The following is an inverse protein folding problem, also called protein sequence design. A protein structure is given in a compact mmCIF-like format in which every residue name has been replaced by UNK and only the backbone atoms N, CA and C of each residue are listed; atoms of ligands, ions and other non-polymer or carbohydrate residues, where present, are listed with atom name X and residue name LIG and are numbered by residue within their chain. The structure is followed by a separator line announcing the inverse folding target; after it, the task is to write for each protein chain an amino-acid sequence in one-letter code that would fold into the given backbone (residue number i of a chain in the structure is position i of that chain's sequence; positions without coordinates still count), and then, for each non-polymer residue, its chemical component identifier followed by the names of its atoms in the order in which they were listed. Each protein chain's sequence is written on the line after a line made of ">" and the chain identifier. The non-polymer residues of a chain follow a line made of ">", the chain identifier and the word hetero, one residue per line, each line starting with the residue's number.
data_IF_027376176752
#
_entry.id   IF_027376176752
#
_cell.length_a   1.000
_cell.length_b   1.000
_cell.length_c   1.000
_cell.angle_alpha   90.00
_cell.angle_beta   90.00
_cell.angle_gamma   90.00
#
_symmetry.space_group_name_H-M   'P 1'
#
loop_
_entity.id
_entity.type
_entity.pdbx_description
1 polymer ?
#
# COMPACT_ATOMS: atom_id res chain seq x y z
N UNK A 1 11.88 23.94 7.32
CA UNK A 1 12.09 24.10 8.19
C UNK A 1 13.47 23.68 8.57
N UNK A 2 14.14 22.72 8.18
CA UNK A 2 15.66 22.21 8.49
C UNK A 2 16.50 23.03 7.84
N UNK A 3 17.03 24.03 6.94
CA UNK A 3 17.71 24.81 6.56
C UNK A 3 18.18 25.91 7.99
N UNK A 4 16.97 26.31 8.37
CA UNK A 4 16.68 27.42 9.23
C UNK A 4 16.98 26.58 10.63
N UNK A 5 17.48 25.48 11.15
CA UNK A 5 17.80 24.87 12.29
C UNK A 5 19.22 24.54 12.44
N UNK A 6 19.73 24.14 10.51
CA UNK A 6 21.22 23.70 10.64
C UNK A 6 22.21 25.44 10.70
N UNK A 7 21.82 26.07 10.69
CA UNK A 7 22.44 27.58 10.24
C UNK A 7 22.30 27.78 11.38
N UNK A 8 21.19 27.93 12.80
CA UNK A 8 21.16 28.04 14.03
C UNK A 8 22.07 27.30 15.12
N UNK A 9 22.72 25.65 14.64
CA UNK A 9 23.26 25.06 15.36
C UNK A 9 24.91 25.30 14.51
N UNK A 10 24.78 25.55 13.52
CA UNK A 10 26.48 26.07 13.23
C UNK A 10 26.78 27.33 13.41
N UNK A 11 25.81 28.14 13.76
CA UNK A 11 26.55 29.66 14.80
C UNK A 11 26.05 29.37 16.02
N UNK A 12 26.09 28.07 16.51
CA UNK A 12 25.74 28.61 17.82
C UNK A 12 27.51 27.61 18.43
N UNK A 13 28.17 28.21 19.76
CA UNK A 13 29.09 27.67 20.23
C UNK A 13 28.87 26.08 20.85
N UNK A 14 30.34 25.92 20.77
CA UNK A 14 30.10 24.36 21.37
C UNK A 14 29.57 24.10 22.34
N UNK A 15 30.06 24.68 23.31
CA UNK A 15 29.68 25.25 24.66
C UNK A 15 28.31 25.18 25.22
N UNK A 16 27.60 25.78 24.31
CA UNK A 16 26.48 26.04 24.34
C UNK A 16 25.57 25.07 24.11
N UNK A 17 26.13 24.34 22.49
CA UNK A 17 25.14 22.94 22.78
C UNK A 17 25.69 22.17 23.53
N UNK A 18 26.54 21.81 24.08
CA UNK A 18 27.01 20.88 24.90
C UNK A 18 25.90 21.15 26.25
N UNK A 19 25.81 22.00 26.73
CA UNK A 19 25.22 22.81 28.12
C UNK A 19 23.42 22.74 27.31
N UNK A 20 22.83 23.19 26.31
CA UNK A 20 21.48 23.08 25.63
C UNK A 20 20.89 21.12 25.61
N UNK A 21 22.04 20.28 25.56
CA UNK A 21 21.76 19.00 25.23
C UNK A 21 22.14 18.19 26.67
N UNK A 22 22.69 18.51 27.35
CA UNK A 22 22.85 18.00 28.96
C UNK A 22 21.42 18.52 29.59
N UNK A 23 21.09 19.88 29.40
CA UNK A 23 19.71 20.29 30.09
C UNK A 23 18.50 19.22 29.46
N UNK A 24 18.73 19.45 28.03
CA UNK A 24 17.57 18.34 27.88
C UNK A 24 17.50 16.96 28.23
N UNK A 25 18.96 16.30 28.16
CA UNK A 25 19.12 15.01 28.45
C UNK A 25 18.51 14.87 30.46
N UNK A 26 18.86 15.75 31.15
CA UNK A 26 18.29 15.52 32.39
C UNK A 26 16.43 15.94 31.96
N UNK A 27 15.99 16.26 31.58
CA UNK A 27 14.64 16.45 31.69
C UNK A 27 13.93 15.39 30.51
N UNK A 28 14.78 14.41 29.92
CA UNK A 28 14.11 13.30 28.93
C UNK A 28 15.09 12.33 29.57
N UNK A 29 15.05 11.37 29.58
CA UNK A 29 15.95 10.24 29.89
C UNK A 29 15.45 9.15 28.20
N UNK A 30 14.96 9.46 27.64
CA UNK A 30 14.49 8.52 26.33
C UNK A 30 15.58 9.46 25.43
N UNK A 31 15.86 10.92 25.40
CA UNK A 31 16.81 11.44 24.62
C UNK A 31 18.44 11.62 25.59
N UNK A 32 18.73 11.51 26.90
CA UNK A 32 19.59 10.73 26.98
C UNK A 32 20.22 9.55 26.86
N UNK A 33 19.34 8.89 26.41
CA UNK A 33 19.58 7.12 25.97
C UNK A 33 19.99 7.60 24.54
N UNK A 34 19.77 8.12 24.11
CA UNK A 34 19.94 8.02 22.27
C UNK A 34 20.87 9.09 22.41
N UNK A 35 21.39 9.82 23.03
CA UNK A 35 23.14 10.50 22.81
C UNK A 35 24.13 9.48 23.15
N UNK A 36 23.84 8.81 24.09
CA UNK A 36 24.50 7.61 24.50
C UNK A 36 24.86 7.03 23.62
N UNK A 37 23.34 6.20 22.84
CA UNK A 37 23.36 5.80 21.69
C UNK A 37 24.15 6.19 20.56
N UNK A 38 24.44 7.11 20.22
CA UNK A 38 24.65 8.03 19.22
C UNK A 38 26.38 8.02 19.54
N UNK A 39 26.75 9.07 20.58
CA UNK A 39 27.83 9.63 20.77
C UNK A 39 28.78 8.21 21.80
N UNK A 40 28.24 7.73 22.14
CA UNK A 40 29.51 6.71 23.59
C UNK A 40 30.16 5.95 22.55
N UNK A 41 31.14 5.69 23.74
CA UNK A 41 32.68 5.42 23.07
C UNK A 41 32.29 3.41 23.36
N UNK A 42 31.64 3.26 24.28
CA UNK A 42 31.24 1.85 24.79
C UNK A 42 29.69 1.35 24.09
N UNK A 43 29.68 0.50 24.00
CA UNK A 43 28.73 -0.32 23.87
C UNK A 43 27.60 -0.12 24.94
N UNK A 44 26.32 0.78 25.38
CA UNK A 44 25.91 0.57 26.42
C UNK A 44 25.08 -1.05 26.97
N UNK A 45 25.41 -1.59 27.47
CA UNK A 45 24.49 -2.48 27.99
C UNK A 45 23.02 -1.66 28.80
N UNK A 46 22.14 -2.14 28.51
CA UNK A 46 20.74 -1.82 28.89
C UNK A 46 20.53 -2.26 29.96
N UNK A 47 20.31 -1.62 31.09
CA UNK A 47 19.57 -1.99 32.06
C UNK A 47 18.09 -2.61 32.07
N UNK A 48 18.64 -4.33 31.69
CA UNK A 48 17.81 -5.46 30.78
C UNK A 48 16.55 -4.94 31.70
N UNK A 49 16.54 -5.05 32.87
CA UNK A 49 15.45 -5.18 33.88
C UNK A 49 14.63 -4.06 33.84
N UNK A 50 15.01 -3.32 33.69
CA UNK A 50 14.30 -1.64 33.51
C UNK A 50 13.49 -1.74 32.59
N UNK A 51 13.94 -1.99 31.53
CA UNK A 51 13.30 -1.69 30.20
C UNK A 51 12.73 -3.06 30.30
N UNK A 52 12.82 -4.14 30.28
CA UNK A 52 11.64 -5.02 30.62
C UNK A 52 10.45 -5.12 31.35
N UNK A 53 10.40 -4.25 32.76
CA UNK A 53 9.65 -3.72 33.59
C UNK A 53 8.75 -2.70 32.91
N UNK A 54 9.44 -1.46 32.32
CA UNK A 54 8.92 -0.96 31.21
C UNK A 54 8.20 -1.33 30.14
N UNK A 55 8.44 -2.01 29.23
CA UNK A 55 7.93 -2.51 28.46
C UNK A 55 6.48 -3.94 29.14
N UNK A 56 6.56 -4.43 30.17
CA UNK A 56 5.60 -5.20 30.34
C UNK A 56 4.38 -3.63 31.26
N UNK A 57 4.82 -2.92 31.81
CA UNK A 57 3.62 -1.84 32.23
C UNK A 57 2.75 -1.44 30.81
N UNK A 58 4.01 -1.03 29.90
CA UNK A 58 3.08 -0.67 28.61
C UNK A 58 2.38 -1.47 28.11
N UNK A 59 2.55 -2.25 28.25
CA UNK A 59 2.00 -3.47 27.05
C UNK A 59 0.51 -3.95 28.09
N UNK A 60 0.57 -3.85 29.15
CA UNK A 60 -0.61 -3.56 30.11
C UNK A 60 -1.71 -2.81 30.05
N UNK A 61 -0.74 -1.59 29.86
CA UNK A 61 -1.76 -0.40 30.31
C UNK A 61 -2.41 -0.30 28.94
N UNK A 62 -4.08 -0.82 28.83
CA UNK A 62 -5.15 -0.67 28.19
C UNK A 62 -6.04 0.27 28.37
N UNK A 63 -6.53 1.15 27.49
CA UNK A 63 -7.65 2.17 27.33
C UNK A 63 -8.87 1.03 26.43
N UNK A 64 -9.81 2.28 26.60
CA UNK A 64 -11.10 2.04 25.17
C UNK A 64 -11.12 3.04 24.71
N UNK A 65 -11.51 3.09 23.58
CA UNK A 65 -11.07 3.73 22.47
C UNK A 65 -12.32 4.81 22.41
N UNK A 66 -13.02 5.62 21.76
CA UNK A 66 -14.06 6.24 21.41
C UNK A 66 -15.32 5.40 20.58
N UNK A 67 -14.78 4.48 20.23
CA UNK A 67 -15.88 3.31 19.70
C UNK A 67 -16.00 2.61 20.67
N UNK A 68 -15.51 2.04 21.44
CA UNK A 68 -15.32 1.36 22.65
C UNK A 68 -14.79 -0.50 22.42
N UNK A 69 -13.35 0.27 21.42
CA UNK A 69 -12.82 -1.05 21.43
C UNK A 69 -11.19 -1.02 22.24
N UNK A 70 -11.04 -2.21 22.79
CA UNK A 70 -9.55 -2.22 23.82
C UNK A 70 -8.53 -1.90 22.92
N UNK A 71 -7.70 -0.89 23.56
CA UNK A 71 -6.20 -0.03 22.85
C UNK A 71 -5.59 -0.60 23.77
N UNK A 72 -3.98 0.08 23.29
CA UNK A 72 -3.43 0.49 24.11
C UNK A 72 -3.55 2.02 24.79
N UNK A 73 -3.18 1.97 26.10
CA UNK A 73 -3.27 4.01 26.41
C UNK A 73 -2.16 4.79 24.98
N UNK A 74 -2.49 6.15 25.31
CA UNK A 74 -1.86 6.96 24.11
C UNK A 74 -0.27 7.08 25.14
N UNK A 75 -0.08 6.78 26.33
CA UNK A 75 1.20 7.02 26.60
C UNK A 75 2.20 5.51 26.69
N UNK A 76 1.48 4.32 26.09
CA UNK A 76 2.18 2.98 25.81
C UNK A 76 2.66 2.88 24.34
N UNK A 77 1.50 3.85 23.61
CA UNK A 77 1.65 4.06 22.31
C UNK A 77 3.06 4.66 21.90
N UNK A 78 3.27 5.78 22.39
CA UNK A 78 4.37 7.11 22.82
C UNK A 78 5.61 6.13 22.84
N UNK A 79 5.43 5.33 24.08
CA UNK A 79 6.57 4.85 24.80
C UNK A 79 6.86 3.90 23.59
N UNK A 80 6.21 2.65 23.14
CA UNK A 80 6.43 1.78 22.00
C UNK A 80 7.59 2.78 20.43
N UNK A 81 6.72 3.56 20.37
CA UNK A 81 7.44 4.41 18.79
C UNK A 81 8.46 5.07 19.74
N UNK A 82 8.87 5.47 20.72
CA UNK A 82 10.11 5.89 21.54
C UNK A 82 11.40 4.69 20.87
N UNK A 83 10.61 3.32 22.23
CA UNK A 83 11.41 2.48 22.03
C UNK A 83 11.80 1.81 20.65
N UNK A 84 10.66 2.12 19.35
CA UNK A 84 11.46 1.37 18.22
C UNK A 84 12.29 2.23 17.43
N UNK A 85 12.12 3.63 17.69
CA UNK A 85 13.16 4.35 17.35
C UNK A 85 14.37 4.26 17.97
N UNK A 86 14.54 4.21 19.05
CA UNK A 86 15.79 3.76 20.05
C UNK A 86 16.60 2.41 19.03
N UNK A 87 15.93 1.13 18.94
CA UNK A 87 16.20 0.26 18.00
C UNK A 87 16.53 0.66 16.50
N UNK A 88 16.13 2.31 15.52
CA UNK A 88 16.36 2.84 14.41
C UNK A 88 17.74 3.00 14.90
N UNK A 89 17.78 4.21 16.10
CA UNK A 89 19.08 4.81 16.08
C UNK A 89 20.13 4.24 16.44
N UNK A 90 20.14 3.18 16.89
CA UNK A 90 21.22 1.59 17.18
C UNK A 90 21.76 1.34 16.22
N UNK A 91 20.70 0.92 14.85
CA UNK A 91 21.24 0.48 13.63
C UNK A 91 21.96 2.00 13.38
N UNK A 92 21.43 2.66 13.11
CA UNK A 92 22.30 3.60 12.28
C UNK A 92 23.59 4.38 13.09
N UNK A 93 23.97 4.21 13.87
CA UNK A 93 24.67 4.30 14.78
C UNK A 93 25.54 3.04 14.59
N UNK A 94 25.10 1.75 14.44
CA UNK A 94 26.14 0.39 14.29
C UNK A 94 26.21 -0.39 15.54
N UNK A 95 25.64 0.27 16.37
CA UNK A 95 25.61 -0.32 17.52
C UNK A 95 24.62 -1.61 17.64
N UNK A 96 24.95 -2.70 17.16
CA UNK A 96 24.04 -3.71 16.75
C UNK A 96 23.76 -4.76 17.77
N UNK A 97 24.77 -5.00 18.81
CA UNK A 97 24.28 -5.84 19.81
C UNK A 97 23.42 -4.88 20.93
N UNK A 98 23.02 -3.77 21.12
CA UNK A 98 22.84 -3.10 21.77
C UNK A 98 20.96 -2.96 21.05
N UNK A 99 20.75 -2.98 19.82
CA UNK A 99 19.81 -3.41 18.80
C UNK A 99 18.81 -4.51 19.02
N UNK A 100 20.04 -5.42 18.91
CA UNK A 100 19.08 -7.02 18.77
C UNK A 100 18.92 -7.19 20.06
N UNK A 101 19.24 -6.68 21.00
CA UNK A 101 19.17 -6.85 22.94
C UNK A 101 17.44 -5.99 23.07
N UNK A 102 17.40 -4.81 22.03
CA UNK A 102 16.41 -4.62 22.43
C UNK A 102 14.79 -5.40 21.31
N UNK A 103 15.34 -5.71 20.24
CA UNK A 103 14.41 -6.61 19.44
C UNK A 103 13.98 -8.01 20.14
N UNK A 104 15.14 -8.43 21.08
CA UNK A 104 14.78 -9.97 21.70
C UNK A 104 14.04 -9.44 22.92
N UNK A 105 13.99 -8.29 23.81
CA UNK A 105 13.01 -7.78 24.83
C UNK A 105 11.58 -7.23 24.29
N UNK A 106 12.06 -6.79 22.98
CA UNK A 106 9.73 -6.51 22.76
C UNK A 106 9.81 -8.46 22.50
N UNK A 107 10.35 -9.41 21.72
CA UNK A 107 9.65 -10.35 21.47
C UNK A 107 9.42 -11.39 22.72
N UNK A 108 10.17 -11.15 23.93
CA UNK A 108 9.91 -11.56 24.51
C UNK A 108 8.32 -11.39 25.35
N UNK A 109 8.34 -10.21 25.45
CA UNK A 109 7.19 -9.61 25.95
C UNK A 109 5.71 -9.55 25.39
N UNK A 110 6.21 -8.84 24.12
CA UNK A 110 4.72 -8.90 22.77
C UNK A 110 3.76 -10.13 23.00
N UNK A 111 4.21 -11.39 23.70
CA UNK A 111 3.45 -12.15 23.82
C UNK A 111 2.24 -12.43 24.67
N UNK A 112 2.23 -11.13 25.55
CA UNK A 112 1.24 -10.68 25.87
C UNK A 112 -0.03 -10.09 25.60
N UNK A 113 0.18 -9.56 24.88
CA UNK A 113 -0.74 -8.48 23.72
C UNK A 113 -1.81 -9.85 22.59
N UNK A 114 -1.03 -11.50 22.64
CA UNK A 114 -1.80 -11.88 22.13
C UNK A 114 -3.23 -11.85 21.67
N UNK A 115 -4.18 -12.02 23.13
CA UNK A 115 -5.39 -11.18 23.18
C UNK A 115 -5.96 -10.31 22.18
N UNK A 116 -4.92 -9.44 21.80
CA UNK A 116 -5.03 -8.21 21.00
C UNK A 116 -4.75 -8.04 19.76
N UNK A 117 -5.51 -9.30 18.39
CA UNK A 117 -4.89 -9.85 17.38
C UNK A 117 -4.22 -8.74 16.78
N UNK A 118 -5.11 -7.58 16.47
CA UNK A 118 -4.74 -6.39 15.37
C UNK A 118 -3.23 -5.78 16.12
N UNK A 119 -3.27 -5.17 16.99
CA UNK A 119 -1.98 -4.59 18.35
C UNK A 119 -0.48 -5.73 18.24
N UNK A 120 -1.08 -6.70 18.28
CA UNK A 120 -0.16 -7.93 18.38
C UNK A 120 0.66 -7.72 16.77
N UNK A 121 -0.25 -7.65 15.77
CA UNK A 121 -0.07 -8.31 14.39
C UNK A 121 1.01 -7.07 14.11
N UNK A 122 0.46 -5.58 14.34
CA UNK A 122 1.12 -4.81 13.79
C UNK A 122 2.54 -4.08 14.86
N UNK A 123 2.76 -4.42 15.59
CA UNK A 123 3.81 -4.68 16.17
C UNK A 123 4.86 -5.32 16.24
N UNK A 124 4.14 -7.11 15.81
CA UNK A 124 5.10 -7.96 15.55
C UNK A 124 5.84 -7.82 14.43
N UNK A 125 5.73 -7.13 13.44
CA UNK A 125 5.42 -6.74 11.77
C UNK A 125 6.57 -5.67 11.94
N UNK A 126 6.50 -4.79 12.84
CA UNK A 126 7.59 -3.59 12.84
C UNK A 126 8.97 -4.02 13.53
N UNK A 127 8.55 -5.17 14.58
CA UNK A 127 9.72 -6.29 15.21
C UNK A 127 10.77 -6.49 13.64
N UNK A 128 9.82 -7.48 13.05
CA UNK A 128 10.16 -8.24 11.54
C UNK A 128 11.03 -6.95 11.05
N UNK A 129 10.29 -5.93 10.80
CA UNK A 129 11.27 -4.81 9.81
C UNK A 129 12.56 -4.33 10.41
N UNK A 130 12.64 -4.16 11.65
CA UNK A 130 13.72 -3.84 12.59
C UNK A 130 14.56 -4.80 12.59
N UNK A 131 14.86 -6.27 12.85
CA UNK A 131 15.46 -7.25 12.43
C UNK A 131 15.99 -7.51 10.92
N UNK A 132 15.11 -7.04 9.84
CA UNK A 132 15.52 -7.51 8.40
C UNK A 132 16.84 -6.36 8.43
N UNK A 133 16.41 -4.91 9.09
CA UNK A 133 17.28 -3.73 8.48
C UNK A 133 18.43 -4.14 9.11
N UNK A 134 18.60 -4.66 10.80
CA UNK A 134 19.80 -5.38 11.20
C UNK A 134 20.49 -6.28 10.15
N UNK A 135 20.06 -7.20 9.88
CA UNK A 135 20.08 -8.21 9.04
C UNK A 135 20.61 -7.86 7.66
N UNK A 136 20.39 -6.74 7.02
CA UNK A 136 20.29 -6.08 5.69
C UNK A 136 21.43 -5.13 6.35
N UNK A 137 21.82 -4.54 7.40
CA UNK A 137 23.33 -3.85 7.37
C UNK A 137 24.26 -4.44 7.24
N UNK A 138 25.37 -3.44 6.84
CA UNK A 138 26.95 -4.13 6.21
C UNK A 138 27.72 -4.20 8.05
N UNK A 139 27.42 -5.74 8.54
CA UNK A 139 28.26 -5.96 9.75
C UNK A 139 29.60 -6.89 9.01
N UNK A 140 30.53 -6.15 9.86
CA UNK A 140 31.78 -6.59 9.16
C UNK A 140 32.15 -8.07 10.04
N UNK A 141 32.69 -9.09 9.25
CA UNK A 141 32.39 -10.23 9.57
C UNK A 141 32.98 -10.88 11.00
N UNK A 142 34.19 -10.19 11.58
CA UNK A 142 33.76 -10.83 13.27
C UNK A 142 33.06 -10.46 13.66
N UNK A 143 32.82 -9.14 13.40
CA UNK A 143 30.94 -8.39 14.40
C UNK A 143 29.76 -9.96 14.27
N UNK A 144 29.94 -9.88 12.88
CA UNK A 144 28.60 -11.23 12.45
C UNK A 144 28.77 -12.38 13.09
N UNK A 145 30.21 -13.20 13.37
CA UNK A 145 30.33 -14.15 14.14
C UNK A 145 30.13 -14.08 15.38
N UNK A 146 30.44 -13.04 16.34
CA UNK A 146 29.54 -13.21 17.97
C UNK A 146 28.85 -12.73 17.91
N UNK A 147 27.84 -12.30 17.15
CA UNK A 147 26.40 -11.96 16.94
C UNK A 147 25.61 -12.72 16.96
N UNK A 148 26.09 -13.79 16.32
CA UNK A 148 25.72 -15.29 15.98
C UNK A 148 25.19 -16.31 16.67
N UNK A 149 27.25 -16.03 17.43
CA UNK A 149 27.78 -16.97 18.68
C UNK A 149 26.70 -16.09 20.09
N UNK A 150 26.29 -15.20 20.08
CA UNK A 150 25.33 -14.63 21.14
C UNK A 150 23.79 -15.02 20.99
N UNK A 151 23.67 -15.01 19.53
CA UNK A 151 22.03 -15.80 19.49
C UNK A 151 21.99 -17.42 19.53
N UNK A 152 22.87 -17.21 19.36
CA UNK A 152 23.22 -19.65 19.87
C UNK A 152 22.80 -19.83 21.20
N UNK A 153 23.30 -18.86 22.07
CA UNK A 153 23.60 -19.42 23.55
C UNK A 153 21.91 -19.00 24.14
N UNK A 154 21.31 -18.46 23.52
CA UNK A 154 19.78 -18.38 24.22
C UNK A 154 18.89 -19.29 23.75
N UNK A 155 18.23 -19.92 25.43
CA UNK A 155 17.50 -21.33 25.18
C UNK A 155 16.47 -21.03 24.58
N UNK A 156 15.53 -19.81 24.31
CA UNK A 156 14.28 -19.41 23.87
C UNK A 156 14.54 -19.64 22.18
N UNK A 157 14.33 -20.35 21.35
CA UNK A 157 13.94 -20.11 20.07
C UNK A 157 12.56 -19.74 19.57
N UNK A 158 12.75 -18.32 18.82
CA UNK A 158 12.04 -17.56 18.19
C UNK A 158 12.05 -17.46 16.92
N UNK A 159 10.69 -17.19 16.19
CA UNK A 159 10.63 -16.81 14.88
C UNK A 159 11.53 -14.91 14.40
N UNK A 160 11.57 -14.58 15.59
CA UNK A 160 12.44 -13.07 15.81
C UNK A 160 14.11 -13.27 15.49
N UNK A 161 14.55 -14.80 16.67
CA UNK A 161 15.70 -14.75 16.71
C UNK A 161 16.07 -15.58 15.33
N UNK A 162 15.48 -16.48 14.83
CA UNK A 162 15.94 -17.34 14.09
C UNK A 162 16.25 -16.30 12.86
N UNK A 163 15.14 -14.83 12.68
CA UNK A 163 15.67 -13.99 11.64
C UNK A 163 16.59 -13.50 11.94
N UNK A 164 17.39 -12.85 13.19
CA UNK A 164 18.12 -12.17 13.51
C UNK A 164 19.37 -13.01 12.67
N UNK A 165 19.47 -14.40 13.23
CA UNK A 165 20.37 -15.23 12.94
C UNK A 165 20.30 -15.54 11.91
N UNK A 166 19.93 -15.56 10.62
CA UNK A 166 19.53 -15.36 9.04
C UNK A 166 20.83 -14.51 8.90
N UNK A 167 20.19 -13.41 9.50
CA UNK A 167 21.48 -11.93 9.01
C UNK A 167 22.71 -12.24 9.39
N UNK A 168 23.22 -12.60 10.56
CA UNK A 168 24.27 -12.94 10.68
C UNK A 168 25.56 -14.37 10.23
N UNK A 169 24.84 -15.32 9.56
CA UNK A 169 25.09 -16.70 8.67
C UNK A 169 26.81 -16.20 8.05
N UNK A 170 27.49 -16.70 8.37
CA UNK A 170 28.88 -16.54 7.91
C UNK A 170 29.20 -18.09 7.26
N UNK A 171 28.74 -18.98 7.21
CA UNK A 171 29.44 -20.53 6.75
C UNK A 171 27.96 -21.49 6.51
N UNK A 172 28.29 -22.61 5.74
CA UNK A 172 27.65 -23.52 5.33
C UNK A 172 27.21 -24.35 6.52
N UNK A 173 27.57 -24.46 7.92
CA UNK A 173 27.45 -25.10 9.22
C UNK A 173 26.34 -24.32 9.49
N UNK A 174 26.42 -22.62 9.95
CA UNK A 174 25.29 -22.27 10.86
C UNK A 174 24.18 -21.94 9.34
N UNK A 175 24.58 -22.16 8.21
CA UNK A 175 23.04 -22.69 7.48
C UNK A 175 22.22 -23.90 7.43
N UNK A 176 22.97 -24.89 7.83
CA UNK A 176 22.58 -25.80 7.83
C UNK A 176 21.75 -26.40 9.46
N UNK A 177 22.75 -25.43 10.60
CA UNK A 177 21.43 -25.41 11.91
C UNK A 177 20.49 -24.86 11.77
N UNK A 178 20.53 -23.46 11.09
CA UNK A 178 19.02 -23.14 10.65
C UNK A 178 18.09 -23.27 10.25
N UNK A 179 18.55 -24.07 9.19
CA UNK A 179 17.61 -25.10 8.63
C UNK A 179 16.72 -26.20 9.57
N UNK A 180 17.75 -26.81 10.34
CA UNK A 180 17.43 -27.68 11.36
C UNK A 180 15.85 -26.81 12.49
N UNK A 181 16.24 -25.56 12.64
CA UNK A 181 15.55 -24.54 13.64
C UNK A 181 14.58 -24.52 13.08
N UNK A 182 14.80 -23.59 12.16
CA UNK A 182 13.36 -23.55 11.07
C UNK A 182 12.36 -24.71 10.53
N UNK A 183 12.55 -25.60 10.50
CA UNK A 183 11.54 -27.16 10.58
C UNK A 183 10.88 -27.06 12.27
N UNK A 184 11.44 -26.64 13.05
CA UNK A 184 11.16 -26.86 14.74
C UNK A 184 9.32 -25.93 14.63
N UNK A 185 9.62 -24.84 13.97
CA UNK A 185 9.21 -23.30 14.13
C UNK A 185 7.47 -23.75 13.85
N UNK A 186 6.71 -24.54 12.79
CA UNK A 186 5.65 -24.66 12.43
C UNK A 186 5.26 -23.57 11.88
N UNK A 187 5.01 -22.43 12.04
CA UNK A 187 4.03 -21.21 11.92
C UNK A 187 4.86 -20.54 11.22
N UNK A 188 5.79 -20.31 10.77
CA UNK A 188 6.81 -19.17 9.98
C UNK A 188 7.57 -20.03 9.23
N UNK A 189 7.55 -21.59 8.95
CA UNK A 189 8.67 -22.28 8.38
C UNK A 189 9.00 -21.28 6.87
N UNK A 190 7.50 -21.50 5.76
CA UNK A 190 8.16 -21.19 4.85
C UNK A 190 9.12 -19.76 4.38
N UNK A 191 8.53 -18.56 5.59
CA UNK A 191 9.09 -17.49 5.71
C UNK A 191 10.54 -17.29 5.96
N UNK A 192 11.07 -17.80 6.33
CA UNK A 192 12.31 -18.44 7.66
C UNK A 192 12.99 -18.76 6.71
N UNK A 193 12.55 -19.87 6.06
CA UNK A 193 13.17 -21.05 5.06
C UNK A 193 13.32 -19.84 3.73
N UNK A 194 12.37 -19.04 3.11
CA UNK A 194 12.42 -18.24 2.29
C UNK A 194 13.75 -16.96 2.50
N UNK A 195 13.86 -15.90 3.64
CA UNK A 195 14.56 -15.40 3.95
C UNK A 195 16.00 -15.85 3.92
N UNK A 196 16.60 -17.38 4.52
CA UNK A 196 17.87 -18.23 4.70
C UNK A 196 18.03 -17.94 2.94
N UNK A 197 17.11 -18.72 2.29
CA UNK A 197 17.20 -18.86 0.63
C UNK A 197 17.55 -17.87 -0.07
N UNK A 198 16.86 -16.22 0.37
CA UNK A 198 17.19 -15.12 -0.44
C UNK A 198 18.66 -14.92 -0.30
N UNK A 199 19.40 -14.97 1.35
CA UNK A 199 20.68 -14.98 1.44
C UNK A 199 22.25 -15.53 1.28
N UNK A 200 21.83 -17.18 1.34
CA UNK A 200 22.24 -18.05 1.52
C UNK A 200 22.53 -18.95 0.09
N UNK A 201 21.31 -19.04 -1.00
CA UNK A 201 21.32 -19.85 -2.13
C UNK A 201 21.27 -19.30 -3.18
N UNK A 202 22.01 -20.05 -4.61
CA UNK A 202 21.85 -19.48 -5.74
C UNK A 202 20.38 -18.76 -6.46
N UNK A 203 20.51 -17.65 -7.57
CA UNK A 203 20.21 -17.23 -8.41
C UNK A 203 18.77 -18.44 -8.45
N UNK A 204 19.52 -19.37 -9.09
CA UNK A 204 18.56 -20.94 -9.62
C UNK A 204 17.79 -21.20 -8.73
N UNK A 205 18.20 -21.85 -7.37
CA UNK A 205 17.50 -22.28 -6.14
C UNK A 205 17.00 -21.76 -5.99
N UNK A 206 16.75 -19.59 -6.06
CA UNK A 206 15.86 -19.26 -5.16
C UNK A 206 14.66 -19.04 -6.19
N UNK A 207 15.01 -19.02 -7.46
CA UNK A 207 13.82 -18.87 -8.58
C UNK A 207 13.13 -20.27 -8.28
N UNK A 208 13.70 -21.53 -8.23
CA UNK A 208 13.10 -22.27 -8.70
C UNK A 208 12.27 -22.71 -7.25
N UNK A 209 12.46 -22.26 -5.70
CA UNK A 209 11.59 -22.01 -4.61
C UNK A 209 10.54 -20.88 -4.78
N UNK A 210 10.67 -19.93 -5.30
CA UNK A 210 9.65 -19.00 -5.71
C UNK A 210 8.61 -19.91 -6.70
N UNK A 211 8.67 -20.91 -7.86
CA UNK A 211 8.06 -21.23 -8.58
C UNK A 211 7.52 -22.14 -7.97
N UNK A 212 7.77 -22.76 -7.19
CA UNK A 212 7.29 -23.85 -6.03
C UNK A 212 6.40 -23.19 -5.41
N UNK A 213 7.14 -22.79 -4.73
CA UNK A 213 5.90 -22.49 -3.89
C UNK A 213 5.50 -20.76 -3.25
N UNK A 214 6.25 -19.78 -4.35
CA UNK A 214 5.49 -18.29 -4.35
C UNK A 214 4.25 -18.25 -4.92
N UNK A 215 3.37 -18.51 -3.65
CA UNK A 215 1.67 -18.00 -3.85
C UNK A 215 1.49 -16.65 -2.94
N UNK A 216 2.87 -16.35 -2.76
CA UNK A 216 2.83 -14.75 -1.56
C UNK A 216 3.39 -14.00 -2.29
N UNK A 217 3.20 -13.10 -2.69
CA UNK A 217 3.63 -11.98 -3.26
C UNK A 217 4.58 -11.50 -2.87
N UNK A 218 4.79 -11.45 -1.26
CA UNK A 218 5.82 -10.80 -0.62
C UNK A 218 7.09 -11.39 -0.99
N UNK A 219 7.42 -12.74 -0.90
CA UNK A 219 8.43 -13.49 -1.60
C UNK A 219 8.64 -12.93 -2.73
N UNK A 220 8.29 -12.87 -3.45
CA UNK A 220 7.95 -12.12 -4.96
C UNK A 220 8.95 -10.95 -4.78
N UNK A 221 8.21 -9.93 -3.65
CA UNK A 221 8.62 -8.54 -3.55
C UNK A 221 10.07 -8.17 -3.07
N UNK A 222 10.45 -9.68 -1.71
CA UNK A 222 11.52 -9.31 -1.32
C UNK A 222 12.91 -9.88 -2.23
N UNK A 223 12.58 -10.54 -3.31
CA UNK A 223 13.45 -11.31 -4.02
C UNK A 223 13.78 -10.29 -5.12
N UNK A 224 12.68 -9.14 -5.18
CA UNK A 224 12.94 -7.85 -6.21
C UNK A 224 13.61 -7.42 -5.39
N UNK A 225 13.46 -6.61 -4.10
CA UNK A 225 13.70 -5.95 -3.72
C UNK A 225 15.83 -6.41 -3.22
N UNK A 226 15.85 -7.39 -3.23
CA UNK A 226 17.44 -8.01 -3.00
C UNK A 226 17.83 -7.99 -4.02
N UNK A 227 17.46 -8.16 -4.90
CA UNK A 227 18.02 -7.79 -6.35
C UNK A 227 18.42 -6.23 -6.57
N UNK A 228 17.65 -5.83 -6.31
CA UNK A 228 17.67 -4.25 -6.31
C UNK A 228 18.70 -3.52 -5.14
N UNK A 229 18.82 -4.63 -3.96
CA UNK A 229 19.97 -3.76 -3.03
C UNK A 229 21.48 -3.99 -3.60
N UNK A 230 21.27 -4.75 -4.62
CA UNK A 230 22.58 -5.86 -5.23
C UNK A 230 23.11 -5.11 -6.63
N UNK A 231 22.20 -4.35 -7.01
CA UNK A 231 22.30 -3.26 -8.38
C UNK A 231 22.22 -4.08 -9.34
N UNK A 232 21.54 -5.90 -8.86
CA UNK A 232 21.06 -6.22 -10.23
C UNK A 232 19.94 -6.18 -10.74
N UNK A 233 19.39 -5.08 -11.38
CA UNK A 233 18.49 -4.12 -12.14
C UNK A 233 17.44 -5.70 -13.13
N UNK A 234 18.29 -5.87 -13.66
CA UNK A 234 17.86 -6.74 -15.26
C UNK A 234 16.80 -8.24 -13.95
N UNK A 235 17.90 -8.92 -13.42
CA UNK A 235 17.06 -9.69 -12.50
C UNK A 235 16.49 -9.55 -11.80
N UNK A 236 15.90 -8.16 -11.55
CA UNK A 236 14.68 -7.19 -10.52
C UNK A 236 13.67 -7.74 -11.99
N UNK A 237 13.61 -7.05 -13.13
CA UNK A 237 12.74 -7.18 -13.84
C UNK A 237 12.51 -8.40 -14.33
N UNK A 238 13.09 -9.48 -14.59
CA UNK A 238 12.99 -10.81 -14.49
C UNK A 238 12.11 -11.31 -13.61
N UNK A 239 12.35 -11.08 -12.60
CA UNK A 239 11.67 -11.42 -11.44
C UNK A 239 10.42 -10.81 -11.18
N UNK A 240 10.13 -9.40 -11.57
CA UNK A 240 8.56 -8.01 -11.69
C UNK A 240 7.93 -9.05 -12.47
N UNK A 241 8.51 -9.31 -13.99
CA UNK A 241 7.39 -9.30 -15.05
C UNK A 241 6.79 -11.59 -14.78
N UNK A 242 7.86 -11.67 -14.15
CA UNK A 242 7.01 -13.58 -13.90
C UNK A 242 5.97 -13.10 -12.72
N UNK A 243 6.80 -12.33 -11.65
CA UNK A 243 5.63 -12.10 -10.33
C UNK A 243 4.34 -11.27 -11.18
N UNK A 244 4.17 -10.69 -12.11
CA UNK A 244 3.03 -9.85 -12.69
C UNK A 244 2.54 -10.47 -13.53
N UNK A 245 2.57 -11.98 -14.11
CA UNK A 245 1.98 -13.09 -14.99
C UNK A 245 1.32 -13.88 -13.60
N UNK A 246 2.01 -14.29 -12.52
CA UNK A 246 1.65 -15.02 -11.66
C UNK A 246 -0.04 -14.05 -10.70
N UNK A 247 0.40 -12.44 -10.58
CA UNK A 247 -0.62 -12.09 -9.94
C UNK A 247 -1.34 -10.72 -10.71
N UNK A 248 -2.00 -10.88 -11.35
CA UNK A 248 -2.62 -10.68 -12.77
C UNK A 248 -3.35 -9.27 -12.05
N UNK A 249 -4.10 -9.48 -11.04
CA UNK A 249 -4.84 -8.53 -10.18
C UNK A 249 -4.06 -7.50 -9.30
N UNK A 250 -2.68 -7.68 -8.99
CA UNK A 250 -1.61 -6.55 -7.83
C UNK A 250 -1.08 -5.74 -8.91
N UNK A 251 -1.68 -4.37 -8.64
CA UNK A 251 -0.21 -3.47 -8.82
C UNK A 251 1.06 -3.46 -8.52
N UNK A 252 1.48 -3.78 -7.42
CA UNK A 252 2.40 -3.94 -7.05
C UNK A 252 3.90 -4.37 -8.20
N UNK A 253 3.71 -5.27 -8.57
CA UNK A 253 4.70 -5.54 -9.54
C UNK A 253 4.49 -4.83 -10.73
N UNK A 254 3.66 -4.50 -11.55
CA UNK A 254 3.95 -3.46 -12.82
C UNK A 254 4.40 -2.08 -12.06
N UNK A 255 3.85 -1.78 -11.10
CA UNK A 255 4.44 -0.64 -10.02
C UNK A 255 6.62 -0.44 -10.10
N UNK A 256 6.94 -1.65 -9.77
CA UNK A 256 8.30 -2.23 -9.75
C UNK A 256 8.50 -1.80 -11.52
N UNK A 257 7.85 -2.62 -12.42
CA UNK A 257 8.56 -2.57 -13.62
C UNK A 257 8.69 -1.06 -14.51
N UNK A 258 7.27 -0.42 -14.08
CA UNK A 258 7.08 1.34 -14.45
C UNK A 258 8.69 1.51 -14.06
N UNK A 259 9.17 1.75 -12.44
CA UNK A 259 10.03 2.37 -12.17
C UNK A 259 11.24 1.81 -12.44
N UNK A 260 11.42 1.03 -12.86
CA UNK A 260 13.13 -0.06 -13.35
C UNK A 260 12.72 0.80 -14.93
N UNK A 261 12.12 0.25 -15.58
CA UNK A 261 11.72 0.75 -17.31
C UNK A 261 12.41 2.17 -16.98
N UNK A 262 11.45 3.06 -16.44
CA UNK A 262 12.38 4.77 -16.06
C UNK A 262 13.29 5.10 -15.94
N UNK A 263 13.99 4.24 -15.05
CA UNK A 263 14.91 5.02 -14.36
C UNK A 263 16.20 3.80 -15.66
N UNK A 264 15.74 3.03 -16.19
CA UNK A 264 16.90 2.54 -17.34
C UNK A 264 16.09 3.32 -18.81
N UNK A 265 15.69 4.57 -19.06
CA UNK A 265 15.58 4.94 -19.89
C UNK A 265 14.73 4.16 -21.46
N UNK A 266 14.15 2.73 -20.89
CA UNK A 266 13.38 2.05 -21.65
C UNK A 266 12.01 2.40 -21.71
N UNK A 267 11.77 3.66 -22.97
CA UNK A 267 10.35 4.04 -23.29
C UNK A 267 9.17 3.36 -23.23
N UNK A 268 9.54 2.29 -24.39
CA UNK A 268 8.31 1.10 -24.17
C UNK A 268 8.29 0.34 -23.15
N UNK A 269 9.31 -0.35 -22.05
CA UNK A 269 9.08 -0.96 -21.50
C UNK A 269 8.59 0.11 -20.32
N UNK A 270 8.75 1.31 -19.83
CA UNK A 270 7.59 1.85 -19.41
C UNK A 270 6.17 2.51 -19.05
N UNK A 271 6.28 2.40 -20.75
CA UNK A 271 4.77 2.35 -21.52
C UNK A 271 3.77 1.55 -21.22
N UNK A 272 4.61 0.35 -22.01
CA UNK A 272 3.74 -0.73 -21.18
C UNK A 272 3.11 -1.26 -19.90
N UNK A 273 3.98 -1.16 -18.80
CA UNK A 273 3.71 -1.20 -17.60
C UNK A 273 3.19 0.04 -16.94
N UNK A 274 2.87 0.87 -17.53
CA UNK A 274 2.01 2.86 -17.39
C UNK A 274 0.42 1.81 -17.43
N UNK A 275 0.39 1.59 -18.61
CA UNK A 275 -0.71 0.69 -18.93
C UNK A 275 -1.17 -0.25 -18.48
N UNK A 276 -0.37 -1.48 -18.13
CA UNK A 276 -1.02 -2.52 -17.15
C UNK A 276 -1.40 -1.62 -15.74
N UNK A 277 -0.48 -0.70 -15.48
CA UNK A 277 -0.91 -0.06 -13.94
C UNK A 277 -2.61 0.49 -14.37
N UNK A 278 -2.62 1.15 -14.78
CA UNK A 278 -4.01 1.98 -15.21
C UNK A 278 -4.99 0.66 -15.45
N UNK A 279 -4.93 -0.44 -16.30
CA UNK A 279 -5.72 -1.59 -16.18
C UNK A 279 -5.85 -1.96 -15.06
N UNK A 280 -5.22 -1.39 -13.81
CA UNK A 280 -5.88 -2.44 -12.95
C UNK A 280 -6.04 -1.31 -11.62
N UNK A 281 -6.91 -0.20 -12.23
CA UNK A 281 -7.05 0.62 -11.01
C UNK A 281 -5.85 1.71 -11.02
N UNK A 282 -4.95 1.99 -11.06
CA UNK A 282 -4.08 3.27 -10.84
C UNK A 282 -3.96 4.29 -11.64
N UNK A 283 -5.03 5.08 -11.48
CA UNK A 283 -5.30 5.84 -12.48
C UNK A 283 -4.39 7.12 -12.78
N UNK A 284 -3.57 7.22 -11.98
CA UNK A 284 -2.99 8.87 -11.47
C UNK A 284 -1.88 8.26 -12.86
N UNK A 285 -1.33 7.16 -12.83
CA UNK A 285 -0.53 6.85 -13.75
C UNK A 285 -0.88 7.23 -15.58
N UNK A 286 -2.21 7.63 -15.81
CA UNK A 286 -2.56 8.07 -17.02
C UNK A 286 -1.70 9.58 -17.34
N UNK A 287 -1.40 10.61 -16.48
CA UNK A 287 -0.34 11.56 -16.99
C UNK A 287 0.59 10.99 -17.25
N UNK A 288 1.50 10.16 -16.74
CA UNK A 288 2.97 9.47 -16.98
C UNK A 288 2.70 8.70 -18.47
N UNK A 289 1.37 7.78 -18.48
CA UNK A 289 1.39 7.40 -19.88
C UNK A 289 1.66 8.26 -21.06
N UNK A 290 0.43 9.49 -21.01
CA UNK A 290 0.62 10.49 -21.63
C UNK A 290 1.83 11.20 -22.35
N UNK A 291 2.70 11.60 -20.77
CA UNK A 291 4.59 11.84 -20.88
C UNK A 291 4.88 11.28 -22.25
N UNK A 292 4.49 9.97 -21.75
CA UNK A 292 5.48 8.78 -22.60
C UNK A 292 5.21 8.40 -24.15
N UNK A 293 3.64 8.63 -24.00
CA UNK A 293 3.31 8.72 -25.68
C UNK A 293 3.94 9.99 -26.23
N UNK A 294 3.97 9.74 -27.49
CA UNK A 294 4.19 10.58 -28.68
C UNK A 294 2.81 11.62 -28.89
N UNK A 295 2.64 12.47 -29.73
CA UNK A 295 1.22 13.20 -29.99
C UNK A 295 0.54 12.04 -30.90
N UNK A 296 1.66 11.70 -31.82
CA UNK A 296 0.85 10.76 -32.82
C UNK A 296 0.22 9.42 -32.32
N UNK A 297 0.89 8.82 -31.32
CA UNK A 297 0.77 7.67 -30.33
C UNK A 297 -0.28 7.71 -29.42
N UNK A 298 -0.13 8.45 -28.97
CA UNK A 298 -0.79 9.32 -28.09
C UNK A 298 -2.81 8.54 -28.10
N UNK A 299 -3.43 9.10 -29.67
CA UNK A 299 -4.58 8.73 -30.05
C UNK A 299 -5.00 7.59 -29.93
N UNK A 300 -3.81 6.44 -30.91
CA UNK A 300 -4.15 5.10 -30.56
C UNK A 300 -3.70 4.06 -29.62
N UNK A 301 -3.22 4.61 -28.30
CA UNK A 301 -2.73 4.47 -26.96
C UNK A 301 -4.34 4.55 -25.83
N UNK A 302 -4.83 5.98 -26.45
CA UNK A 302 -6.17 6.11 -25.44
C UNK A 302 -6.86 5.02 -26.25
N UNK A 303 -7.50 4.49 -27.49
CA UNK A 303 -8.48 3.59 -27.84
C UNK A 303 -8.57 2.51 -27.11
N UNK A 304 -6.76 1.70 -27.86
CA UNK A 304 -6.08 0.59 -26.56
C UNK A 304 -6.67 1.11 -25.23
N UNK A 305 -6.62 1.93 -24.74
CA UNK A 305 -6.81 2.01 -23.02
C UNK A 305 -8.50 1.78 -22.70
N UNK A 306 -9.23 2.29 -23.81
CA UNK A 306 -10.48 2.82 -23.84
C UNK A 306 -11.25 1.04 -23.91
N UNK A 307 -10.26 0.01 -24.77
CA UNK A 307 -10.79 -1.25 -25.11
C UNK A 307 -10.45 -2.21 -23.85
N UNK A 308 -9.23 -1.74 -23.46
CA UNK A 308 -8.98 -2.46 -22.23
C UNK A 308 -9.85 -2.02 -20.85
N UNK A 309 -10.32 -1.21 -20.90
CA UNK A 309 -11.63 -0.91 -19.84
C UNK A 309 -12.47 -1.32 -20.12
N UNK A 310 -12.54 -1.87 -21.02
CA UNK A 310 -14.22 -2.95 -21.45
C UNK A 310 -14.84 -3.54 -20.20
N UNK A 311 -15.93 -3.86 -20.16
CA UNK A 311 -16.04 -4.58 -18.72
C UNK A 311 -15.44 -4.51 -17.81
N UNK A 312 -14.79 -3.53 -17.04
CA UNK A 312 -14.46 -3.00 -16.19
C UNK A 312 -15.62 -2.81 -14.91
N UNK A 313 -15.28 -2.32 -14.32
CA UNK A 313 -16.04 -1.90 -12.93
C UNK A 313 -16.13 0.01 -13.28
N UNK A 314 -17.04 0.12 -12.66
CA UNK A 314 -17.32 1.60 -12.46
C UNK A 314 -16.22 2.67 -11.94
N UNK A 315 -15.25 2.26 -10.43
CA UNK A 315 -14.73 2.18 -9.69
C UNK A 315 -13.16 2.45 -10.17
N UNK A 316 -13.22 1.31 -11.39
CA UNK A 316 -11.58 1.38 -12.35
C UNK A 316 -11.82 2.37 -13.00
N UNK A 317 -12.68 2.54 -13.94
CA UNK A 317 -12.64 3.75 -15.25
C UNK A 317 -13.55 5.02 -15.25
N UNK A 318 -13.64 5.30 -13.87
CA UNK A 318 -14.12 6.11 -13.48
C UNK A 318 -13.10 7.92 -13.77
N UNK A 319 -12.43 8.16 -14.40
CA UNK A 319 -11.06 8.66 -14.76
C UNK A 319 -11.61 8.63 -16.53
N UNK A 320 -11.70 7.45 -16.89
CA UNK A 320 -11.89 8.17 -18.55
C UNK A 320 -12.88 9.01 -19.17
N UNK A 321 -14.25 9.54 -18.44
CA UNK A 321 -14.73 10.50 -18.92
C UNK A 321 -13.96 12.25 -18.74
N UNK A 322 -13.43 12.27 -17.61
CA UNK A 322 -12.60 13.36 -18.00
C UNK A 322 -11.42 13.74 -18.86
N UNK A 323 -11.00 12.67 -18.89
CA UNK A 323 -9.74 12.43 -19.77
C UNK A 323 -10.50 12.40 -21.63
N UNK A 324 -11.48 11.88 -21.97
CA UNK A 324 -12.25 11.72 -22.89
C UNK A 324 -12.61 13.26 -23.44
N UNK A 325 -12.91 14.22 -22.46
CA UNK A 325 -13.38 15.35 -22.61
C UNK A 325 -11.89 16.43 -23.10
N UNK A 326 -11.22 16.46 -22.14
CA UNK A 326 -10.27 16.72 -22.35
C UNK A 326 -9.22 16.61 -23.91
N UNK A 327 -9.84 15.35 -24.63
CA UNK A 327 -9.25 14.35 -25.92
C UNK A 327 -10.07 14.98 -27.35
N UNK A 328 -11.58 15.42 -26.50
CA UNK A 328 -12.40 15.68 -27.56
C UNK A 328 -13.44 14.66 -28.10
N UNK A 329 -12.81 13.18 -27.53
CA UNK A 329 -13.22 11.87 -28.13
C UNK A 329 -14.49 11.46 -27.93
N UNK A 330 -16.02 12.11 -28.10
CA UNK A 330 -16.97 12.21 -27.94
C UNK A 330 -17.69 10.99 -28.14
N UNK A 331 -16.89 10.23 -29.39
CA UNK A 331 -17.50 8.83 -29.60
C UNK A 331 -17.40 7.55 -28.31
N UNK A 332 -15.93 7.95 -28.12
CA UNK A 332 -16.13 6.87 -26.77
C UNK A 332 -16.29 7.09 -25.31
N UNK A 333 -16.71 8.38 -25.51
CA UNK A 333 -17.63 9.30 -24.61
C UNK A 333 -18.84 8.59 -24.64
N UNK A 334 -19.53 8.45 -25.75
CA UNK A 334 -20.77 8.18 -25.63
C UNK A 334 -20.52 6.65 -24.93
N UNK A 335 -19.97 5.46 -26.01
CA UNK A 335 -19.68 4.23 -25.60
C UNK A 335 -19.46 4.24 -23.90
N UNK A 336 -18.59 5.00 -23.55
CA UNK A 336 -18.46 5.07 -21.99
C UNK A 336 -20.31 5.26 -21.14
N UNK A 337 -20.95 5.93 -21.75
CA UNK A 337 -22.39 6.07 -21.57
C UNK A 337 -23.05 5.23 -21.83
N UNK A 338 -23.35 4.33 -22.38
CA UNK A 338 -23.57 3.32 -22.53
C UNK A 338 -23.12 1.87 -21.73
N UNK A 339 -22.33 1.89 -21.67
CA UNK A 339 -21.61 0.69 -20.44
C UNK A 339 -22.35 1.66 -19.09
N UNK A 340 -22.45 2.59 -19.18
CA UNK A 340 -22.80 3.02 -17.54
C UNK A 340 -24.03 4.62 -17.58
N UNK A 341 -25.13 3.22 -17.57
CA UNK A 341 -25.83 4.46 -18.22
C UNK A 341 -26.56 5.80 -17.51
N UNK A 342 -25.92 5.48 -16.00
CA UNK A 342 -26.36 6.15 -14.67
C UNK A 342 -25.46 7.59 -14.73
N UNK A 343 -24.44 7.67 -15.13
CA UNK A 343 -23.39 8.82 -15.47
C UNK A 343 -24.01 9.50 -17.02
N UNK A 344 -24.73 9.46 -17.50
CA UNK A 344 -25.57 9.94 -18.78
C UNK A 344 -25.68 11.07 -18.41
N UNK A 345 -26.15 11.52 -17.37
CA UNK A 345 -26.97 12.95 -16.81
C UNK A 345 -25.78 13.68 -15.94
N UNK A 346 -24.23 13.21 -16.13
CA UNK A 346 -23.01 14.02 -15.85
C UNK A 346 -22.69 14.35 -17.04
N UNK A 347 -22.71 13.55 -18.07
CA UNK A 347 -22.08 14.23 -19.46
C UNK A 347 -22.69 14.37 -20.39
N UNK A 348 -24.33 14.80 -20.43
CA UNK A 348 -24.93 14.72 -21.70
C UNK A 348 -24.51 15.98 -22.51
N UNK A 349 -24.67 16.57 -21.94
CA UNK A 349 -24.01 17.90 -22.17
C UNK A 349 -23.26 17.94 -23.55
N UNK A 350 -21.76 16.94 -23.35
CA UNK A 350 -20.48 16.86 -24.34
C UNK A 350 -21.22 16.28 -25.44
N UNK A 351 -22.15 14.85 -24.99
CA UNK A 351 -22.88 14.41 -26.02
C UNK A 351 -23.59 15.32 -27.01
N UNK A 352 -24.60 16.33 -26.79
CA UNK A 352 -25.71 16.74 -26.93
C UNK A 352 -25.47 17.08 -28.71
N UNK A 353 -24.28 17.77 -29.01
CA UNK A 353 -23.73 18.32 -30.40
C UNK A 353 -23.60 17.30 -31.08
N UNK A 354 -23.21 16.13 -30.90
CA UNK A 354 -23.03 14.97 -32.03
C UNK A 354 -23.93 13.87 -32.08
N UNK A 355 -24.30 13.46 -30.78
CA UNK A 355 -24.85 12.45 -30.41
C UNK A 355 -26.19 11.86 -29.59
N UNK A 356 -27.07 13.08 -30.28
CA UNK A 356 -28.39 14.06 -29.52
C UNK A 356 -29.56 12.48 -29.68
N UNK A 357 -29.48 11.66 -30.98
CA UNK A 357 -30.45 10.76 -31.28
C UNK A 357 -30.05 9.73 -30.57
N UNK A 358 -28.86 8.88 -30.43
CA UNK A 358 -28.50 7.79 -29.24
C UNK A 358 -28.39 8.19 -28.25
N UNK A 359 -28.57 9.25 -27.30
CA UNK A 359 -28.62 9.82 -26.23
C UNK A 359 -29.95 9.69 -25.75
N UNK A 360 -30.92 10.55 -26.75
CA UNK A 360 -32.22 10.38 -26.06
C UNK A 360 -32.85 8.95 -26.30
N UNK A 361 -32.21 7.94 -27.40
CA UNK A 361 -32.69 6.30 -27.18
C UNK A 361 -32.32 5.90 -25.69
N UNK A 362 -30.68 6.38 -25.21
CA UNK A 362 -30.47 6.07 -24.12
C UNK A 362 -31.14 6.21 -22.69
N UNK A 363 -31.39 7.89 -22.70
CA UNK A 363 -32.18 8.00 -21.83
C UNK A 363 -33.76 7.36 -21.51
N UNK A 364 -34.48 6.87 -22.44
CA UNK A 364 -35.58 6.18 -22.86
C UNK A 364 -35.16 5.12 -22.29
N UNK A 365 -34.53 4.22 -22.48
CA UNK A 365 -34.07 2.91 -22.26
C UNK A 365 -33.89 2.94 -20.47
N UNK A 366 -32.86 3.65 -19.76
CA UNK A 366 -32.52 4.20 -18.67
C UNK A 366 -33.95 4.42 -17.82
N UNK A 367 -34.51 5.29 -18.01
CA UNK A 367 -36.09 5.77 -17.47
C UNK A 367 -37.38 4.89 -17.24
N UNK A 368 -36.93 3.84 -17.99
CA UNK A 368 -38.22 2.76 -18.32
C UNK A 368 -37.72 1.35 -17.37
N UNK A 369 -35.96 1.24 -17.41
CA UNK A 369 -35.32 0.27 -16.35
C UNK A 369 -35.55 0.16 -14.97
N UNK A 370 -35.46 2.29 -14.60
CA UNK A 370 -35.10 2.42 -13.34
C UNK A 370 -36.17 2.14 -12.26
N UNK A 371 -37.21 2.26 -13.02
CA UNK A 371 -38.89 2.22 -11.97
C UNK A 371 -38.61 0.83 -11.85
N UNK A 372 -38.31 -0.17 -12.77
CA UNK A 372 -38.34 -2.06 -12.37
C UNK A 372 -37.03 -2.38 -10.75
N UNK A 373 -36.03 -1.91 -11.51
CA UNK A 373 -35.24 -2.39 -10.71
C UNK A 373 -34.76 -1.58 -8.98
N UNK A 374 -35.48 -0.27 -8.78
CA UNK A 374 -35.34 0.70 -7.25
C UNK A 374 -37.20 1.18 -7.21
N UNK A 375 -37.00 1.15 -6.08
CA UNK A 375 -38.71 2.14 -5.93
C UNK A 375 -38.67 2.88 -4.17
N UNK A 376 -37.41 3.44 -4.66
CA UNK A 376 -36.82 4.56 -3.19
C UNK A 376 -37.57 5.51 -4.19
N UNK A 377 -37.63 6.92 -3.06
CA UNK A 377 -38.10 8.03 -3.70
C UNK A 377 -36.33 8.56 -4.48
N UNK A 378 -35.58 8.26 -3.96
CA UNK A 378 -33.96 8.42 -4.95
C UNK A 378 -34.65 8.12 -5.99
N UNK A 379 -34.81 7.12 -6.69
CA UNK A 379 -34.67 6.62 -7.82
C UNK A 379 -35.76 7.31 -8.56
N UNK A 380 -37.28 7.57 -7.69
CA UNK A 380 -37.71 8.53 -8.49
C UNK A 380 -37.60 9.75 -8.81
N UNK A 381 -36.57 10.19 -7.86
CA UNK A 381 -36.35 11.77 -8.11
C UNK A 381 -35.22 11.71 -9.32
N UNK A 382 -34.20 10.83 -9.54
CA UNK A 382 -32.84 10.73 -10.69
C UNK A 382 -34.02 10.07 -12.15
N UNK A 383 -35.27 9.47 -11.90
CA UNK A 383 -36.19 9.51 -13.01
C UNK A 383 -36.60 10.63 -13.80
N UNK A 384 -37.33 11.28 -12.58
CA UNK A 384 -37.69 12.85 -13.11
C UNK A 384 -36.24 13.83 -13.77
N UNK A 385 -35.34 13.99 -13.27
CA UNK A 385 -34.12 14.40 -13.72
C UNK A 385 -33.62 13.86 -14.84
N UNK A 386 -34.06 12.52 -15.44
CA UNK A 386 -33.68 12.04 -16.91
C UNK A 386 -34.42 12.40 -17.42
N UNK A 387 -35.54 12.17 -17.25
CA UNK A 387 -37.16 13.28 -18.57
C UNK A 387 -36.67 14.47 -18.69
N UNK A 388 -36.34 15.45 -17.57
CA UNK A 388 -36.17 16.85 -17.66
C UNK A 388 -34.86 16.33 -18.74
N UNK A 389 -33.79 15.92 -18.79
CA UNK A 389 -33.23 15.80 -19.77
C UNK A 389 -33.70 15.54 -20.72
N UNK A 390 -33.98 14.45 -20.91
CA UNK A 390 -34.64 13.81 -22.46
C UNK A 390 -35.62 15.33 -22.53
N UNK A 391 -36.41 15.80 -22.28
CA UNK A 391 -37.09 17.14 -22.93
C UNK A 391 -35.92 18.05 -23.19
N UNK A 392 -35.07 18.76 -22.25
CA UNK A 392 -34.21 19.52 -22.81
C UNK A 392 -33.69 19.68 -24.12
N UNK A 393 -33.53 18.35 -24.58
CA UNK A 393 -32.05 17.62 -25.78
C UNK A 393 -33.76 17.52 -26.91
N UNK A 394 -34.68 18.37 -26.82
CA UNK A 394 -35.48 17.70 -28.02
C UNK A 394 -36.18 16.65 -27.99
N UNK A 395 -36.63 16.09 -26.85
CA UNK A 395 -37.41 14.20 -26.33
C UNK A 395 -38.47 14.80 -26.02
N UNK A 396 -39.42 15.77 -26.02
CA UNK A 396 -40.52 15.44 -25.73
C UNK A 396 -41.39 14.43 -25.76
N UNK A 397 -41.84 13.95 -27.13
CA UNK A 397 -42.38 12.95 -27.15
C UNK A 397 -42.18 11.48 -26.86
N UNK A 398 -40.78 11.73 -26.84
CA UNK A 398 -39.86 10.38 -25.94
C UNK A 398 -40.29 10.15 -24.67
N UNK A 399 -40.12 11.37 -24.15
CA UNK A 399 -40.71 12.01 -22.20
C UNK A 399 -41.88 11.17 -22.39
N UNK A 400 -43.17 12.10 -22.99
CA UNK A 400 -44.25 11.39 -23.09
C UNK A 400 -44.51 10.10 -22.40
N UNK A 401 -44.15 9.09 -23.36
CA UNK A 401 -43.96 7.97 -23.66
C UNK A 401 -43.68 7.41 -22.77
N UNK A 402 -42.55 7.68 -22.35
CA UNK A 402 -41.77 7.12 -21.03
C UNK A 402 -43.21 7.59 -20.00
N UNK A 403 -43.57 8.31 -19.94
CA UNK A 403 -44.52 8.78 -18.94
C UNK A 403 -45.49 7.91 -18.46
N UNK A 404 -45.83 7.73 -19.96
CA UNK A 404 -47.45 6.85 -19.98
C UNK A 404 -47.21 5.23 -19.62
N UNK A 405 -45.94 5.39 -20.06
CA UNK A 405 -45.78 3.51 -20.08
C UNK A 405 -45.68 3.49 -18.30
N UNK A 406 -44.90 4.11 -17.74
CA UNK A 406 -44.82 4.10 -16.39
C UNK A 406 -45.57 4.35 -15.47
N UNK A 407 -46.66 5.16 -15.69
CA UNK A 407 -47.74 5.02 -15.09
C UNK A 407 -48.73 4.11 -15.10
N UNK A 408 -48.86 3.27 -16.84
CA UNK A 408 -49.41 2.30 -17.07
C UNK A 408 -49.23 0.80 -16.38
N UNK A 409 -47.64 0.58 -16.31
CA UNK A 409 -47.19 -0.44 -15.81
C UNK A 409 -47.27 -0.19 -13.95
N UNK A 410 -47.37 1.23 -13.83
CA UNK A 410 -47.30 1.42 -11.92
C UNK A 410 -48.27 2.46 -11.50
N UNK A 411 -49.51 2.21 -11.42
CA UNK A 411 -50.60 2.81 -11.50
C UNK A 411 -51.02 3.38 -10.04
N UNK A 412 -50.61 2.58 -9.09
CA UNK A 412 -50.42 2.28 -7.80
C UNK A 412 -48.91 3.49 -7.26
N UNK A 413 -48.18 3.61 -7.58
CA UNK A 413 -46.94 4.06 -6.74
C UNK A 413 -47.45 5.85 -7.08
N UNK A 414 -48.03 6.19 -5.73
CA UNK A 414 -48.26 7.19 -5.34
C UNK A 414 -46.80 8.49 -5.84
N UNK A 415 -45.40 7.68 -4.94
CA UNK A 415 -44.27 8.14 -5.08
C UNK A 415 -43.60 8.71 -6.39
N UNK A 416 -43.88 7.85 -7.01
CA UNK A 416 -43.68 8.08 -8.72
C UNK A 416 -44.23 9.64 -9.14
N UNK A 417 -45.67 9.45 -9.02
CA UNK A 417 -46.15 10.49 -9.24
C UNK A 417 -46.08 12.00 -8.33
N UNK A 418 -45.70 11.91 -7.41
CA UNK A 418 -45.48 13.46 -6.63
C UNK A 418 -44.47 13.46 -7.11
N UNK A 419 -43.29 12.46 -7.30
CA UNK A 419 -41.73 13.45 -8.02
C UNK A 419 -41.81 14.01 -9.93
N UNK A 420 -42.80 12.87 -10.53
CA UNK A 420 -42.98 13.71 -11.66
C UNK A 420 -43.66 15.19 -11.70
N UNK A 421 -44.59 15.50 -10.55
CA UNK A 421 -45.16 16.65 -10.53
C UNK A 421 -44.67 18.08 -10.03
N UNK A 422 -43.65 17.11 -9.06
CA UNK A 422 -43.18 18.31 -8.25
C UNK A 422 -41.89 18.64 -9.48
N UNK A 423 -40.94 18.28 -10.74
CA UNK A 423 -40.48 18.09 -11.59
C UNK A 423 -41.08 18.72 -12.52
N UNK A 424 -42.94 18.92 -12.53
CA UNK A 424 -43.54 19.36 -13.92
C UNK A 424 -43.88 18.97 -15.28
N UNK A 425 -43.70 17.31 -15.26
CA UNK A 425 -43.71 16.80 -15.92
C UNK A 425 -45.65 15.61 -15.97
N UNK A 426 -45.64 16.23 -14.92
CA UNK A 426 -47.75 15.78 -14.97
C UNK A 426 -48.44 16.82 -14.17
#
# INVERSE_FOLDING_TARGET
>A
MGNSLLTLLQGSSKDSLIDFLLQEAEKDASFARRLHIAFGEEPISPNVDVIRNLLQESLTDLEYDSYGDLGLSQESEQFLDSYFHDIEVAIAHTQFSYAIQLCLLLDETLPQLQHMDYQYEMLYERLKQCCNTIADAVIPLPKKQSLYALLSDYDNLTPIRIRLMIGMVTDNKQVQQLREMIVEEGSEVEALTFLLLIRTASKEERLQYLLDHGYKPEFWKLSIEKALQEERKNEAIELAQEANKRFKYSHIFSGYLFRLFKEMGNRQGALDAAFDLIAKGESYYVTELKALSTPDSWKTTLELLCDAMEGKSLHVVRFLPELLIEEGNYERMLWYVKQFPKESLRYYEYLVPTYTAELKELLVQQSLHMVSEESSRYAFTELANTLQVLKSIGGEKEMQHCIDVLLEQYPRKMMLKQELRKAGLL
#
